data_IF_214698989377
#
_entry.id   IF_214698989377
#
_cell.length_a   1.000
_cell.length_b   1.000
_cell.length_c   1.000
_cell.angle_alpha   90.00
_cell.angle_beta   90.00
_cell.angle_gamma   90.00
#
_symmetry.space_group_name_H-M   'P 1'
#
loop_
_entity.id
_entity.type
_entity.pdbx_description
1 polymer ?
#
# COMPACT_ATOMS: atom_id res chain seq x y z
N UNK A 1 -17.73 -18.85 13.84
CA UNK A 1 -16.69 -17.73 13.58
C UNK A 1 -17.05 -17.19 12.34
N UNK A 2 -17.18 -15.64 12.54
CA UNK A 2 -17.58 -14.74 11.20
C UNK A 2 -15.93 -14.66 10.27
N UNK A 3 -16.14 -14.92 8.88
CA UNK A 3 -15.15 -14.60 8.22
C UNK A 3 -14.16 -13.26 8.36
N UNK A 4 -14.71 -12.00 9.06
CA UNK A 4 -14.23 -11.28 9.73
C UNK A 4 -13.43 -11.38 11.14
N UNK A 5 -13.85 -12.51 11.86
CA UNK A 5 -13.19 -12.75 13.01
C UNK A 5 -11.97 -13.64 12.51
N UNK A 6 -12.40 -14.39 11.16
CA UNK A 6 -10.71 -15.06 10.49
C UNK A 6 -10.16 -14.09 10.29
N UNK A 7 -10.12 -12.79 9.47
CA UNK A 7 -9.07 -11.98 8.74
C UNK A 7 -8.17 -11.18 9.70
N UNK A 8 -9.45 -10.81 10.88
CA UNK A 8 -9.21 -9.96 12.18
C UNK A 8 -7.40 -10.90 12.52
N UNK A 9 -7.89 -12.33 13.00
CA UNK A 9 -7.23 -12.96 13.68
C UNK A 9 -5.73 -13.48 13.09
N UNK A 10 -5.48 -13.59 11.53
CA UNK A 10 -4.13 -13.91 10.68
C UNK A 10 -3.15 -12.52 10.74
N UNK A 11 -3.52 -11.81 10.16
CA UNK A 11 -2.48 -10.30 10.06
C UNK A 11 -1.74 -9.86 11.53
N UNK A 12 -2.55 -9.62 12.72
CA UNK A 12 -2.07 -8.95 13.49
C UNK A 12 -2.71 -9.96 14.99
N UNK A 13 -2.81 -10.81 15.21
CA UNK A 13 -3.66 -11.39 16.13
C UNK A 13 -2.45 -11.99 17.85
N UNK A 14 -1.68 -11.40 17.44
CA UNK A 14 -0.54 -10.86 18.38
C UNK A 14 -0.37 -9.78 18.96
N UNK A 15 -0.41 -8.57 18.42
CA UNK A 15 -0.16 -7.48 18.73
C UNK A 15 -1.22 -6.03 18.75
N UNK A 16 -2.78 -6.83 18.32
CA UNK A 16 -3.77 -5.77 17.97
C UNK A 16 -4.94 -6.01 19.44
N UNK A 17 -5.63 -5.28 19.59
CA UNK A 17 -6.67 -5.14 20.47
C UNK A 17 -7.95 -4.77 19.19
N UNK A 18 -8.77 -5.59 19.09
CA UNK A 18 -9.78 -5.13 18.37
C UNK A 18 -10.03 -4.24 17.48
N UNK A 19 -10.33 -3.58 18.48
CA UNK A 19 -10.61 -1.79 18.84
C UNK A 19 -9.74 -0.72 18.41
N UNK A 20 -8.22 -1.28 18.19
CA UNK A 20 -7.63 -0.70 17.86
C UNK A 20 -7.16 -0.37 15.96
N UNK A 21 -6.60 0.88 15.94
CA UNK A 21 -6.66 1.08 14.36
C UNK A 21 -4.80 0.36 14.02
N UNK A 22 -5.08 -0.65 13.08
CA UNK A 22 -3.18 -1.00 12.84
C UNK A 22 -2.52 0.48 12.06
N UNK A 23 -1.69 0.57 12.72
CA UNK A 23 -0.56 1.60 11.44
C UNK A 23 0.72 0.84 11.01
N UNK A 24 0.13 1.16 9.83
CA UNK A 24 1.40 0.28 8.91
C UNK A 24 2.87 1.18 7.99
N UNK A 25 3.49 0.92 8.38
CA UNK A 25 4.75 1.93 7.52
C UNK A 25 5.06 1.71 6.08
N UNK A 26 4.65 2.45 5.15
CA UNK A 26 4.57 2.36 4.10
C UNK A 26 6.69 2.79 4.00
N UNK A 27 7.11 1.19 3.17
CA UNK A 27 8.42 1.40 3.05
C UNK A 27 8.86 1.89 1.43
N UNK A 28 9.08 3.19 1.37
CA UNK A 28 9.33 3.74 -0.02
C UNK A 28 10.76 3.72 -0.72
N UNK A 29 10.33 2.32 -1.37
CA UNK A 29 11.27 2.12 -2.45
C UNK A 29 12.22 3.09 -3.43
N UNK A 30 11.25 4.27 -3.88
CA UNK A 30 11.74 4.97 -4.84
C UNK A 30 12.64 6.17 -3.80
N UNK A 31 12.89 5.60 -2.76
CA UNK A 31 13.51 7.15 -2.05
C UNK A 31 14.80 6.36 -1.14
N UNK A 32 14.40 5.00 -0.94
CA UNK A 32 15.57 4.48 -0.03
C UNK A 32 16.17 3.35 -0.64
N UNK A 33 17.50 3.25 -0.81
CA UNK A 33 18.23 1.69 -1.31
C UNK A 33 17.91 0.51 -0.05
N UNK A 34 17.70 -1.13 -1.33
CA UNK A 34 17.31 -1.94 -0.17
C UNK A 34 17.96 -2.31 1.10
N UNK A 35 19.07 -2.05 1.30
CA UNK A 35 19.55 -1.87 2.61
C UNK A 35 19.07 -1.22 3.55
N UNK A 36 19.08 -0.05 3.41
CA UNK A 36 18.34 1.09 4.24
C UNK A 36 17.19 0.43 4.82
N UNK A 37 16.43 0.50 3.82
CA UNK A 37 14.52 -0.02 4.10
C UNK A 37 15.06 -1.51 4.51
N UNK A 38 15.62 -2.34 4.79
CA UNK A 38 15.94 -3.42 5.87
C UNK A 38 16.13 -3.05 7.00
N UNK A 39 16.89 -2.31 7.38
CA UNK A 39 17.39 -1.37 8.92
C UNK A 39 16.17 -1.15 9.07
N UNK A 40 15.12 -0.08 8.10
CA UNK A 40 14.06 0.11 8.49
C UNK A 40 13.28 -0.49 8.88
N UNK A 41 12.66 -1.60 8.20
CA UNK A 41 11.86 -2.81 8.58
C UNK A 41 11.77 -3.29 10.00
N UNK A 42 13.34 -3.91 10.08
CA UNK A 42 13.67 -3.75 11.87
C UNK A 42 13.65 -3.24 12.63
N UNK A 43 13.29 -1.86 12.38
CA UNK A 43 13.38 -0.56 13.63
C UNK A 43 11.43 -0.33 13.61
N UNK A 44 10.84 -0.33 12.61
CA UNK A 44 9.53 -0.23 12.75
C UNK A 44 9.17 -1.64 13.47
N UNK A 45 9.49 -2.63 13.15
CA UNK A 45 9.22 -4.13 14.42
C UNK A 45 8.90 -3.68 15.69
N UNK A 46 10.46 -2.74 15.96
CA UNK A 46 11.02 -2.79 17.04
C UNK A 46 9.95 -1.42 18.08
N UNK A 47 10.00 -0.65 16.89
CA UNK A 47 9.03 0.65 17.76
C UNK A 47 7.92 0.17 17.90
N UNK A 48 7.60 -0.69 17.23
CA UNK A 48 5.76 -0.99 17.38
C UNK A 48 5.00 -1.22 16.24
N UNK A 49 5.14 -0.79 15.30
CA UNK A 49 4.30 -0.71 13.91
C UNK A 49 4.04 -2.42 13.76
N UNK A 50 3.09 -2.35 13.23
CA UNK A 50 2.09 -3.70 12.65
C UNK A 50 2.71 -3.99 11.97
N UNK A 51 2.81 -3.63 10.87
CA UNK A 51 3.05 -4.07 9.19
C UNK A 51 4.09 -3.18 8.71
N UNK A 52 4.81 -3.57 7.43
CA UNK A 52 5.38 -2.64 6.59
C UNK A 52 4.37 -3.47 4.98
N UNK A 53 4.18 -2.31 4.38
CA UNK A 53 4.08 -2.25 3.02
C UNK A 53 5.03 -1.51 2.25
N UNK A 54 5.58 -2.39 1.19
CA UNK A 54 6.83 -1.98 0.65
C UNK A 54 6.27 -1.48 -0.66
N UNK A 55 7.07 0.04 -1.42
CA UNK A 55 6.35 0.08 -2.71
C UNK A 55 6.84 -0.65 -4.13
N UNK A 56 5.81 -1.08 -4.98
CA UNK A 56 6.51 -1.57 -6.06
C UNK A 56 6.50 -0.91 -7.26
N UNK A 57 7.46 -0.29 -7.60
CA UNK A 57 7.56 0.42 -8.61
C UNK A 57 8.84 0.57 -9.05
N UNK A 58 8.51 0.84 -10.98
CA UNK A 58 9.69 0.77 -11.72
C UNK A 58 10.42 1.65 -11.48
N UNK A 59 9.88 3.43 -11.52
CA UNK A 59 10.76 4.19 -11.66
C UNK A 59 9.95 5.59 -10.72
N UNK A 60 11.26 6.15 -10.36
CA UNK A 60 10.66 6.87 -9.31
C UNK A 60 9.71 8.49 -9.70
N UNK A 61 9.38 8.67 -8.50
CA UNK A 61 8.48 9.93 -8.95
C UNK A 61 9.10 11.40 -9.45
N UNK A 62 10.61 11.65 -8.93
CA UNK A 62 10.98 12.79 -9.61
C UNK A 62 12.09 12.26 -10.05
N UNK A 63 12.76 13.19 -11.13
CA UNK A 63 14.64 12.86 -11.81
C UNK A 63 15.33 12.29 -10.67
N UNK A 64 16.18 11.61 -11.46
CA UNK A 64 17.31 11.06 -10.63
C UNK A 64 18.20 12.24 -10.35
N UNK A 65 19.03 12.30 -9.31
CA UNK A 65 20.22 13.24 -8.99
C UNK A 65 19.83 14.65 -8.84
N UNK A 66 18.11 15.12 -8.66
CA UNK A 66 17.80 15.97 -8.71
C UNK A 66 17.33 16.42 -6.82
N UNK A 67 16.28 16.56 -6.88
CA UNK A 67 15.46 16.93 -5.15
C UNK A 67 16.27 15.95 -4.10
N UNK A 68 16.27 14.68 -4.67
CA UNK A 68 16.39 13.50 -3.88
C UNK A 68 17.42 12.39 -4.38
N UNK A 69 17.80 11.24 -3.65
CA UNK A 69 18.04 10.07 -4.59
C UNK A 69 17.11 9.33 -4.85
N UNK A 70 17.33 8.45 -6.17
CA UNK A 70 16.24 7.72 -6.69
C UNK A 70 16.52 6.46 -6.54
N UNK A 71 15.55 5.49 -6.19
CA UNK A 71 15.83 4.24 -6.06
C UNK A 71 14.87 3.56 -6.96
N UNK A 72 14.61 2.22 -6.78
CA UNK A 72 13.41 1.36 -7.37
C UNK A 72 13.49 0.26 -7.03
N UNK A 73 14.13 -0.84 -5.77
CA UNK A 73 14.26 -1.94 -5.64
C UNK A 73 13.09 -2.89 -5.94
N UNK A 74 13.58 -3.97 -6.55
CA UNK A 74 12.14 -5.01 -6.58
C UNK A 74 11.31 -5.56 -5.58
N UNK A 75 9.88 -5.51 -5.16
CA UNK A 75 10.02 -5.30 -3.73
C UNK A 75 9.59 -6.73 -3.45
N UNK A 76 9.11 -7.90 -4.24
CA UNK A 76 9.18 -9.29 -4.19
C UNK A 76 10.73 -9.92 -3.45
N UNK A 77 11.31 -9.62 -4.21
CA UNK A 77 12.81 -9.65 -3.70
C UNK A 77 13.19 -8.93 -2.49
N UNK A 78 12.96 -7.74 -2.33
CA UNK A 78 12.87 -7.05 -0.93
C UNK A 78 12.49 -7.86 0.02
N UNK A 79 10.88 -8.06 -0.15
CA UNK A 79 10.02 -8.95 0.82
C UNK A 79 10.46 -9.98 1.46
N UNK A 80 11.31 -10.98 0.58
CA UNK A 80 11.91 -12.08 0.76
C UNK A 80 12.84 -12.15 2.21
N UNK A 81 14.20 -11.25 1.88
CA UNK A 81 14.87 -10.36 2.67
C UNK A 81 14.14 -10.06 3.78
N UNK A 82 13.53 -9.26 3.66
CA UNK A 82 13.00 -8.55 5.00
C UNK A 82 12.05 -9.80 6.15
N UNK A 83 11.30 -10.40 5.44
CA UNK A 83 10.63 -11.96 6.24
C UNK A 83 11.40 -12.58 7.07
N UNK A 84 13.22 -12.43 6.47
CA UNK A 84 14.04 -13.34 7.36
C UNK A 84 14.72 -12.53 8.56
N UNK A 85 14.48 -10.73 8.19
CA UNK A 85 15.29 -9.86 8.83
C UNK A 85 14.45 -9.67 9.85
N UNK A 86 12.79 -9.92 9.84
CA UNK A 86 11.80 -9.47 11.24
C UNK A 86 11.37 -11.04 11.50
N UNK A 87 10.64 -10.98 12.63
CA UNK A 87 10.04 -11.89 13.21
C UNK A 87 8.54 -11.85 13.86
N UNK A 88 8.05 -10.61 13.62
CA UNK A 88 6.77 -10.46 13.80
C UNK A 88 5.75 -9.51 13.69
N UNK A 89 6.31 -8.98 12.51
CA UNK A 89 5.62 -7.48 11.99
C UNK A 89 5.22 -7.85 10.58
N UNK A 90 3.92 -7.51 10.53
CA UNK A 90 3.21 -7.93 8.93
C UNK A 90 4.54 -7.31 7.99
N UNK A 91 4.16 -7.97 6.54
CA UNK A 91 4.94 -7.62 5.27
C UNK A 91 3.81 -7.96 3.97
N UNK A 92 4.43 -6.80 3.12
CA UNK A 92 2.89 -6.75 2.00
C UNK A 92 3.59 -6.01 1.08
N UNK A 93 3.19 -5.75 -0.10
CA UNK A 93 3.31 -4.70 -1.21
C UNK A 93 2.34 -3.55 -0.72
N UNK A 94 2.52 -2.36 -1.39
CA UNK A 94 1.67 -1.20 -0.65
C UNK A 94 1.90 -0.45 -2.28
N UNK A 95 1.88 -0.69 -3.89
CA UNK A 95 0.84 -2.04 -4.20
C UNK A 95 1.10 -2.95 -4.85
N UNK A 96 1.20 -3.54 -5.48
CA UNK A 96 1.51 -4.50 -6.70
C UNK A 96 0.71 -3.71 -7.92
N UNK A 97 1.11 -3.74 -8.59
CA UNK A 97 0.23 -3.63 -10.17
C UNK A 97 0.21 -4.96 -11.04
N UNK A 98 -1.15 -5.07 -11.15
CA UNK A 98 -1.49 -6.59 -11.90
C UNK A 98 -2.31 -6.35 -13.68
N UNK A 99 -2.23 -5.03 -14.03
CA UNK A 99 -2.81 -5.07 -15.34
C UNK A 99 -1.92 -5.26 -16.66
N UNK A 100 -0.40 -5.52 -16.58
CA UNK A 100 0.18 -5.62 -17.69
C UNK A 100 2.06 -6.37 -17.07
N UNK A 101 2.40 -6.00 -16.13
CA UNK A 101 4.00 -5.75 -15.71
C UNK A 101 4.01 -7.19 -14.94
N UNK A 102 3.27 -7.45 -14.16
CA UNK A 102 2.94 -8.69 -13.48
C UNK A 102 1.55 -9.59 -14.05
N UNK A 103 1.84 -10.88 -14.51
CA UNK A 103 1.31 -11.78 -14.44
C UNK A 103 0.25 -12.72 -13.49
N UNK A 104 -1.20 -12.45 -13.09
CA UNK A 104 -1.82 -12.88 -11.90
C UNK A 104 -1.18 -14.27 -11.23
N UNK A 105 -1.01 -15.20 -12.23
CA UNK A 105 -0.62 -16.54 -11.57
C UNK A 105 1.02 -16.41 -10.95
N UNK A 106 1.76 -15.63 -11.33
CA UNK A 106 2.71 -15.28 -10.58
C UNK A 106 2.73 -14.36 -9.06
N UNK A 107 1.76 -13.45 -9.89
CA UNK A 107 1.66 -12.70 -8.35
C UNK A 107 1.19 -13.53 -7.32
N UNK A 108 0.61 -14.23 -7.55
CA UNK A 108 -0.42 -15.55 -6.23
C UNK A 108 0.96 -16.65 -6.20
N UNK A 109 1.64 -17.22 -6.69
CA UNK A 109 2.78 -17.75 -6.69
C UNK A 109 3.72 -16.94 -5.54
N UNK A 110 4.11 -15.54 -5.66
CA UNK A 110 5.10 -14.61 -4.71
C UNK A 110 4.47 -14.46 -3.68
N UNK A 111 2.99 -14.09 -3.72
CA UNK A 111 1.92 -13.75 -1.93
C UNK A 111 2.47 -15.42 -1.19
N UNK A 112 2.31 -16.75 -2.20
CA UNK A 112 2.39 -18.28 -1.39
C UNK A 112 3.54 -18.35 -1.40
N UNK A 113 4.67 -17.60 -1.86
CA UNK A 113 6.10 -18.03 -1.19
C UNK A 113 6.33 -17.07 -0.04
N UNK A 114 5.95 -15.70 0.11
CA UNK A 114 6.48 -14.90 0.95
C UNK A 114 5.80 -15.49 1.78
N UNK A 115 4.29 -16.15 2.16
CA UNK A 115 3.41 -16.62 3.35
C UNK A 115 4.00 -17.80 3.96
N UNK A 116 4.87 -18.69 3.06
CA UNK A 116 5.57 -19.84 3.48
C UNK A 116 6.79 -19.78 3.96
N UNK A 117 7.58 -18.32 3.59
CA UNK A 117 8.81 -17.81 4.02
C UNK A 117 8.25 -16.97 5.47
N UNK A 118 6.90 -16.35 5.63
CA UNK A 118 6.64 -15.74 6.71
C UNK A 118 5.15 -16.09 7.48
N UNK A 119 4.73 -17.47 7.84
CA UNK A 119 3.35 -17.69 8.01
C UNK A 119 2.86 -16.71 8.90
N UNK A 120 1.64 -16.20 8.69
CA UNK A 120 0.59 -15.60 9.46
C UNK A 120 0.97 -13.89 9.03
N UNK A 121 1.64 -13.60 8.51
CA UNK A 121 2.66 -12.43 8.64
C UNK A 121 2.33 -11.18 6.85
N UNK A 122 1.69 -12.33 6.35
CA UNK A 122 1.86 -11.59 4.47
C UNK A 122 0.75 -10.97 4.42
N UNK A 123 0.16 -10.32 3.51
CA UNK A 123 -0.81 -9.31 2.82
C UNK A 123 -0.80 -9.06 1.57
N UNK A 124 -1.61 -8.96 0.89
CA UNK A 124 -1.34 -8.62 -0.86
C UNK A 124 -2.06 -7.41 -0.61
N UNK A 125 -1.90 -6.23 -1.08
CA UNK A 125 -1.53 -4.48 -1.73
C UNK A 125 -1.59 -5.38 -3.15
N UNK A 126 -2.72 -4.55 -3.82
CA UNK A 126 -3.15 -4.66 -5.33
C UNK A 126 -3.54 -3.52 -5.96
N UNK A 127 -3.09 -3.21 -7.15
CA UNK A 127 -3.41 -1.62 -7.76
C UNK A 127 -3.66 -1.75 -8.85
N UNK A 128 -4.49 -1.26 -9.69
CA UNK A 128 -4.14 -1.01 -11.30
C UNK A 128 -2.83 -0.46 -11.76
N UNK A 129 -1.73 -0.11 -10.92
CA UNK A 129 -0.27 0.38 -11.75
C UNK A 129 -0.51 1.62 -12.18
N UNK A 130 0.36 2.53 -12.68
CA UNK A 130 0.59 3.62 -13.32
C UNK A 130 1.40 3.25 -14.05
N UNK A 131 1.26 4.51 -15.20
CA UNK A 131 2.02 4.51 -16.56
C UNK A 131 3.57 4.97 -16.32
N UNK A 132 3.70 5.22 -15.14
CA UNK A 132 5.65 5.23 -14.75
C UNK A 132 6.10 3.68 -14.91
N UNK A 133 5.50 3.23 -14.37
CA UNK A 133 5.70 1.25 -13.94
C UNK A 133 5.27 0.82 -14.94
N UNK A 134 4.55 0.97 -16.07
CA UNK A 134 4.32 -0.08 -17.33
C UNK A 134 5.07 0.12 -18.47
N UNK A 135 4.71 1.60 -18.61
CA UNK A 135 5.62 1.93 -20.26
C UNK A 135 6.92 1.53 -20.45
N UNK A 136 8.04 1.94 -19.32
CA UNK A 136 9.21 2.01 -19.33
C UNK A 136 9.25 0.26 -19.32
N UNK A 137 8.63 -0.35 -18.98
CA UNK A 137 8.32 -1.98 -18.82
C UNK A 137 8.15 -2.65 -20.17
N UNK A 138 8.11 -1.69 -21.21
CA UNK A 138 7.36 -1.63 -22.26
C UNK A 138 5.53 -2.48 -22.75
N UNK A 139 5.45 -2.00 -21.69
CA UNK A 139 3.51 -1.92 -22.14
C UNK A 139 2.65 -0.74 -21.89
N UNK A 140 1.90 -0.64 -23.11
CA UNK A 140 1.17 0.22 -23.39
C UNK A 140 0.57 0.93 -22.15
N UNK A 141 0.12 1.93 -21.97
CA UNK A 141 -1.09 2.55 -20.51
C UNK A 141 -2.15 2.50 -20.94
N UNK A 142 -3.56 1.49 -20.89
CA UNK A 142 -4.50 1.27 -21.02
C UNK A 142 -5.71 2.69 -20.17
N UNK A 143 -6.49 2.65 -21.33
CA UNK A 143 -7.67 3.48 -20.70
C UNK A 143 -8.36 3.10 -19.12
N UNK A 144 -8.71 3.79 -18.34
CA UNK A 144 -9.65 3.60 -16.69
C UNK A 144 -10.55 2.44 -17.17
N UNK A 145 -11.40 2.15 -18.64
CA UNK A 145 -12.56 0.78 -18.22
C UNK A 145 -11.38 -0.36 -18.60
N UNK A 146 -10.48 -0.39 -19.58
CA UNK A 146 -9.03 -1.49 -19.56
C UNK A 146 -8.69 -1.93 -18.40
N UNK A 147 -8.51 -0.99 -17.93
CA UNK A 147 -7.53 -0.66 -16.22
C UNK A 147 -8.45 -1.62 -15.41
N UNK A 148 -9.91 -1.29 -15.26
CA UNK A 148 -10.67 -1.58 -14.79
C UNK A 148 -11.12 -3.58 -14.66
N UNK A 149 -11.09 -3.42 -16.20
CA UNK A 149 -11.42 -4.75 -16.59
C UNK A 149 -10.26 -5.80 -15.84
N UNK A 150 -8.61 -5.26 -16.46
CA UNK A 150 -7.93 -6.39 -16.23
C UNK A 150 -7.76 -6.24 -14.64
N UNK A 151 -7.88 -5.24 -14.12
CA UNK A 151 -7.61 -5.64 -12.34
C UNK A 151 -8.58 -6.65 -11.69
N UNK A 152 -9.99 -6.30 -12.51
CA UNK A 152 -11.12 -7.58 -11.90
C UNK A 152 -10.84 -9.23 -12.37
N UNK A 153 -10.33 -9.04 -12.86
CA UNK A 153 -10.22 -10.34 -14.10
C UNK A 153 -8.62 -11.05 -13.02
N UNK A 154 -7.81 -10.25 -13.18
CA UNK A 154 -6.56 -10.45 -12.22
C UNK A 154 -6.67 -11.07 -10.64
N UNK A 155 -7.82 -10.09 -10.06
CA UNK A 155 -8.28 -10.59 -8.74
C UNK A 155 -8.97 -11.43 -8.67
N UNK A 156 -10.00 -11.93 -9.28
CA UNK A 156 -10.50 -13.29 -9.73
C UNK A 156 -9.39 -14.80 -10.03
N UNK A 157 -8.69 -14.09 -10.83
CA UNK A 157 -7.57 -15.58 -10.78
C UNK A 157 -6.67 -15.14 -9.51
N UNK A 158 -5.92 -13.93 -8.93
CA UNK A 158 -5.31 -14.55 -7.59
C UNK A 158 -5.79 -14.90 -6.33
N UNK A 159 -7.34 -14.64 -6.00
CA UNK A 159 -7.85 -15.11 -4.64
C UNK A 159 -8.82 -16.69 -5.01
N UNK A 160 -8.58 -16.82 -6.66
CA UNK A 160 -9.02 -18.55 -6.24
C UNK A 160 -7.75 -19.18 -6.20
N UNK A 161 -6.99 -18.92 -6.57
CA UNK A 161 -5.29 -19.36 -6.96
C UNK A 161 -5.11 -19.28 -5.18
N UNK A 162 -5.18 -18.50 -4.32
CA UNK A 162 -4.64 -18.41 -3.34
C UNK A 162 -5.50 -18.84 -2.19
N UNK A 163 -6.82 -19.24 -2.78
CA UNK A 163 -8.36 -20.57 -2.19
C UNK A 163 -7.82 -21.60 -2.19
N UNK A 164 -6.80 -22.06 -2.79
CA UNK A 164 -6.33 -23.47 -3.35
C UNK A 164 -6.97 -23.98 -4.64
N UNK A 165 -7.64 -23.49 -5.60
CA UNK A 165 -8.10 -23.90 -6.43
C UNK A 165 -7.18 -23.92 -7.80
N UNK A 166 -7.80 -24.88 -8.68
CA UNK A 166 -7.25 -25.11 -10.01
C UNK A 166 -7.73 -23.92 -10.66
N UNK A 167 -7.30 -23.30 -11.39
CA UNK A 167 -7.78 -22.03 -12.49
C UNK A 167 -7.51 -21.96 -13.79
N UNK A 168 -8.70 -22.42 -14.65
CA UNK A 168 -8.92 -22.62 -15.95
C UNK A 168 -10.12 -21.49 -15.67
N UNK A 169 -9.58 -19.73 -16.29
CA UNK A 169 -9.64 -18.90 -16.26
C UNK A 169 -10.20 -18.57 -17.98
N UNK A 170 -10.73 -17.74 -18.80
CA UNK A 170 -11.18 -17.47 -19.63
C UNK A 170 -11.91 -15.99 -20.12
N UNK A 171 -11.10 -14.50 -19.76
CA UNK A 171 -11.31 -13.73 -19.80
C UNK A 171 -11.13 -12.60 -21.07
N UNK A 172 -11.49 -11.31 -21.28
CA UNK A 172 -10.54 -10.67 -22.21
C UNK A 172 -9.21 -10.03 -22.34
N UNK A 173 -8.74 -10.43 -20.80
CA UNK A 173 -7.25 -10.01 -21.15
C UNK A 173 -6.63 -11.20 -20.57
N UNK A 174 -7.06 -11.83 -19.83
CA UNK A 174 -6.27 -12.75 -19.04
C UNK A 174 -6.74 -14.47 -19.30
N UNK A 175 -5.85 -15.54 -19.79
CA UNK A 175 -6.23 -16.61 -19.31
C UNK A 175 -5.53 -17.87 -18.80
N UNK A 176 -5.93 -18.28 -18.58
CA UNK A 176 -5.08 -19.81 -17.28
C UNK A 176 -5.74 -21.26 -18.02
N UNK A 177 -4.83 -21.88 -17.81
CA UNK A 177 -5.31 -23.54 -17.96
C UNK A 177 -4.63 -24.56 -16.90
N UNK A 178 -5.42 -24.94 -16.18
CA UNK A 178 -4.74 -25.36 -14.83
C UNK A 178 -3.48 -25.32 -13.98
N UNK A 179 -3.74 -23.91 -13.56
CA UNK A 179 -3.01 -22.93 -12.81
C UNK A 179 -3.15 -23.20 -11.53
N UNK A 180 -2.30 -23.84 -10.41
CA UNK A 180 -2.58 -24.01 -9.11
C UNK A 180 -1.23 -23.59 -8.51
N UNK A 181 -1.07 -23.55 -7.31
CA UNK A 181 -0.63 -23.45 -6.85
C UNK A 181 -0.30 -24.50 -5.38
N UNK A 182 0.98 -24.73 -5.96
CA UNK A 182 2.23 -26.08 -4.90
C UNK A 182 2.34 -25.67 -3.61
N UNK A 183 2.49 -24.68 -3.62
CA UNK A 183 3.10 -24.31 -1.73
C UNK A 183 2.09 -23.47 -1.11
N UNK A 184 0.83 -24.22 -1.54
CA UNK A 184 -1.03 -23.20 -0.67
C UNK A 184 -0.32 -23.18 0.68
N UNK A 185 -0.30 -21.63 0.69
CA UNK A 185 -1.11 -21.50 2.14
C UNK A 185 -2.12 -21.60 2.76
N UNK A 186 -1.88 -22.41 4.35
CA UNK A 186 -2.46 -22.80 5.27
C UNK A 186 -4.14 -21.97 5.02
N UNK A 187 -3.42 -20.67 5.16
CA UNK A 187 -4.69 -19.64 4.94
C UNK A 187 -4.35 -18.82 4.01
N UNK A 188 -5.73 -18.67 3.26
CA UNK A 188 -5.62 -17.57 2.22
C UNK A 188 -5.21 -15.78 2.95
N UNK A 189 -3.66 -15.68 2.61
CA UNK A 189 -3.16 -13.84 2.96
C UNK A 189 -4.11 -13.13 2.55
N UNK A 190 -4.47 -11.76 3.31
CA UNK A 190 -5.14 -10.74 2.58
C UNK A 190 -5.07 -10.04 2.04
N UNK A 191 -5.90 -9.92 0.83
CA UNK A 191 -6.29 -9.24 -0.69
C UNK A 191 -6.56 -7.70 -0.25
N UNK A 192 -5.63 -7.00 -0.34
CA UNK A 192 -6.20 -5.83 -0.37
C UNK A 192 -6.24 -4.69 -1.64
N UNK A 193 -7.31 -3.76 -1.40
CA UNK A 193 -7.26 -3.47 -3.58
C UNK A 193 -7.17 -1.66 -3.19
N UNK A 194 -5.92 -1.02 -3.58
CA UNK A 194 -5.95 0.11 -3.54
C UNK A 194 -7.00 0.43 -4.93
N UNK A 195 -8.11 1.94 -4.27
CA UNK A 195 -8.77 2.37 -5.23
C UNK A 195 -9.01 3.66 -4.87
N UNK A 196 -8.73 4.68 -5.97
CA UNK A 196 -8.80 6.17 -5.62
C UNK A 196 -10.50 6.54 -6.25
N UNK A 197 -11.23 5.72 -7.31
CA UNK A 197 -12.54 5.97 -7.74
C UNK A 197 -13.53 4.60 -7.26
N UNK A 198 -14.45 5.32 -7.17
CA UNK A 198 -15.62 4.47 -6.78
C UNK A 198 -15.44 2.85 -7.45
N UNK A 199 -15.44 2.70 -8.81
CA UNK A 199 -15.83 1.63 -9.71
C UNK A 199 -14.43 0.77 -9.60
N UNK A 200 -13.41 0.87 -9.02
CA UNK A 200 -12.53 0.01 -8.61
C UNK A 200 -12.84 -0.47 -7.35
N UNK A 201 -13.18 0.39 -6.35
CA UNK A 201 -13.43 -0.25 -4.69
C UNK A 201 -14.86 -0.62 -4.57
N UNK A 202 -15.78 -0.73 -5.87
CA UNK A 202 -17.60 -1.59 -5.74
C UNK A 202 -16.40 -3.03 -6.26
N UNK A 203 -15.36 -3.06 -7.49
CA UNK A 203 -14.85 -4.60 -7.32
C UNK A 203 -14.23 -4.75 -6.47
N UNK A 204 -13.10 -4.46 -5.47
CA UNK A 204 -13.03 -4.81 -4.53
C UNK A 204 -13.36 -5.24 -3.20
N UNK A 205 -15.09 -4.61 -2.90
CA UNK A 205 -15.74 -5.08 -2.22
C UNK A 205 -16.57 -6.26 -2.65
N UNK A 206 -16.47 -6.49 -3.94
CA UNK A 206 -16.92 -7.76 -4.56
C UNK A 206 -16.18 -8.87 -3.96
N UNK A 207 -14.50 -8.54 -4.62
CA UNK A 207 -13.39 -9.80 -5.14
C UNK A 207 -12.58 -9.88 -3.17
N UNK A 208 -12.66 -8.81 -2.64
CA UNK A 208 -10.90 -8.77 -2.37
C UNK A 208 -11.67 -8.38 -0.41
N UNK A 209 -10.67 -8.52 0.19
CA UNK A 209 -10.52 -8.95 2.09
C UNK A 209 -10.61 -7.69 2.50
N UNK A 210 -9.91 -6.12 1.52
CA UNK A 210 -9.74 -4.83 2.29
C UNK A 210 -9.84 -4.06 1.01
N UNK A 211 -9.91 -2.44 1.24
CA UNK A 211 -9.97 -1.50 0.34
C UNK A 211 -8.55 -0.77 0.85
N UNK A 212 -7.93 -0.35 0.36
CA UNK A 212 -7.09 0.62 0.38
C UNK A 212 -7.01 2.23 -0.56
N UNK A 213 -6.85 3.46 -0.10
CA UNK A 213 -7.15 4.38 -0.72
C UNK A 213 -6.85 5.48 0.24
N UNK A 214 -6.52 7.10 -0.49
CA UNK A 214 -5.98 8.09 0.17
C UNK A 214 -6.77 8.04 1.48
N UNK A 215 -5.92 8.63 2.35
CA UNK A 215 -6.67 9.61 3.83
C UNK A 215 -7.31 11.13 3.06
N UNK A 216 -7.94 11.02 2.78
CA UNK A 216 -8.62 12.61 2.05
C UNK A 216 -9.68 12.69 2.46
N UNK A 217 -10.42 13.56 3.22
CA UNK A 217 -11.87 13.51 3.62
C UNK A 217 -12.81 13.80 2.51
N UNK A 218 -12.27 14.11 1.58
CA UNK A 218 -13.23 14.45 -0.08
C UNK A 218 -13.23 12.81 -0.80
N UNK A 219 -12.17 12.45 -0.52
CA UNK A 219 -11.53 11.29 -1.40
C UNK A 219 -12.94 9.93 -0.58
N UNK A 220 -11.79 9.68 0.71
CA UNK A 220 -12.39 8.23 1.18
C UNK A 220 -13.53 7.85 1.96
N UNK A 221 -14.85 8.97 1.78
CA UNK A 221 -15.61 8.64 2.19
C UNK A 221 -16.72 8.09 0.94
N UNK A 222 -16.38 8.40 -0.59
CA UNK A 222 -17.35 8.23 -1.55
C UNK A 222 -16.65 7.18 -2.09
N UNK A 223 -15.27 6.66 -1.42
CA UNK A 223 -14.36 5.32 -1.91
C UNK A 223 -14.91 3.54 -0.74
N UNK A 224 -14.94 4.78 0.14
CA UNK A 224 -15.55 4.00 1.12
C UNK A 224 -16.99 2.92 1.38
N UNK A 225 -17.64 4.42 0.52
CA UNK A 225 -18.95 4.04 -0.08
C UNK A 225 -19.42 2.74 -0.98
N UNK A 226 -18.62 3.32 -1.51
CA UNK A 226 -18.62 2.55 -3.02
C UNK A 226 -18.05 0.59 -2.74
N UNK A 227 -17.08 0.79 -1.92
CA UNK A 227 -16.16 -0.76 -1.50
C UNK A 227 -17.65 -1.66 -0.76
N UNK A 228 -18.23 -0.70 0.07
CA UNK A 228 -19.01 -1.21 1.18
C UNK A 228 -20.47 -1.59 0.35
N UNK A 229 -21.04 -0.62 -1.11
CA UNK A 229 -21.70 -1.31 -1.85
C UNK A 229 -21.51 -2.48 -2.57
N UNK A 230 -20.60 -2.80 -3.00
CA UNK A 230 -19.67 -3.65 -3.47
C UNK A 230 -19.75 -5.19 -2.91
N UNK A 231 -19.26 -4.73 -1.60
CA UNK A 231 -19.24 -6.16 -0.37
C UNK A 231 -20.92 -6.79 -0.22
N UNK A 232 -21.89 -5.81 0.03
CA UNK A 232 -23.12 -6.33 -0.22
C UNK A 232 -23.72 -6.40 -1.31
N UNK A 233 -23.38 -6.05 -2.01
CA UNK A 233 -24.24 -6.61 -3.96
C UNK A 233 -23.20 -7.89 -3.69
N UNK A 234 -22.12 -8.69 -3.12
CA UNK A 234 -21.61 -9.97 -3.52
C UNK A 234 -21.99 -11.09 -2.02
N UNK A 235 -22.89 -10.37 -1.38
CA UNK A 235 -23.34 -10.93 -0.12
C UNK A 235 -22.25 -11.41 0.99
N UNK A 236 -21.22 -10.12 0.97
CA UNK A 236 -19.88 -10.14 1.73
C UNK A 236 -20.30 -8.95 2.80
N UNK A 237 -19.72 -9.43 4.01
CA UNK A 237 -19.35 -8.32 5.00
C UNK A 237 -17.96 -7.68 4.54
N UNK A 238 -18.02 -5.83 4.64
CA UNK A 238 -16.81 -5.45 4.08
C UNK A 238 -15.99 -5.41 5.26
N UNK A 239 -14.83 -5.93 4.68
CA UNK A 239 -13.31 -6.17 5.31
C UNK A 239 -12.63 -5.03 5.92
N UNK A 240 -11.13 -5.04 5.44
CA UNK A 240 -10.64 -3.96 6.38
C UNK A 240 -10.50 -3.09 4.89
N UNK A 241 -10.56 -1.44 6.20
CA UNK A 241 -10.33 0.03 5.45
C UNK A 241 -8.91 0.77 5.72
N UNK A 242 -8.16 0.62 4.64
CA UNK A 242 -6.59 1.20 4.90
C UNK A 242 -6.68 2.55 4.39
N UNK A 243 -6.01 3.96 5.41
CA UNK A 243 -6.04 4.62 4.26
C UNK A 243 -4.81 5.14 4.59
N UNK A 244 -4.16 5.90 3.33
CA UNK A 244 -3.00 6.05 3.09
C UNK A 244 -2.21 7.50 3.32
N UNK A 245 -1.47 8.33 4.00
CA UNK A 245 -0.79 9.56 3.86
C UNK A 245 0.80 9.30 4.46
N UNK A 246 1.24 10.50 3.13
CA UNK A 246 2.94 10.59 4.07
C UNK A 246 3.13 11.08 5.28
N UNK A 247 4.19 10.78 5.69
CA UNK A 247 4.66 11.32 6.86
C UNK A 247 6.24 11.51 7.00
N UNK A 248 6.43 13.03 7.22
CA UNK A 248 7.60 13.33 7.61
C UNK A 248 7.89 13.82 8.52
N UNK A 249 9.20 14.22 9.20
CA UNK A 249 9.73 14.58 10.14
C UNK A 249 10.60 15.25 10.09
N UNK A 250 11.05 16.58 11.23
CA UNK A 250 12.67 16.95 10.85
C UNK A 250 12.73 17.74 12.79
N UNK A 251 14.12 18.48 12.58
CA UNK A 251 14.36 19.47 13.39
C UNK A 251 13.47 20.92 14.10
N UNK A 252 12.56 20.46 12.54
CA UNK A 252 10.76 21.71 12.87
C UNK A 252 10.53 21.54 11.83
N UNK A 253 9.05 22.08 11.48
CA UNK A 253 8.11 21.86 10.25
C UNK A 253 8.79 22.10 9.15
N UNK A 254 9.81 23.36 9.05
CA UNK A 254 9.91 23.90 7.85
C UNK A 254 11.34 22.96 7.00
N UNK A 255 12.11 21.77 7.79
CA UNK A 255 13.09 20.86 7.77
C UNK A 255 12.16 19.83 7.26
N UNK A 256 11.17 19.13 8.24
CA UNK A 256 10.28 18.24 7.77
C UNK A 256 9.90 18.12 6.64
N UNK A 257 8.80 19.31 5.78
CA UNK A 257 8.59 20.00 4.55
C UNK A 257 9.80 20.22 3.61
N UNK A 258 11.10 20.96 3.51
CA UNK A 258 12.00 20.19 3.04
C UNK A 258 12.29 19.07 2.47
N UNK A 259 12.77 18.79 3.41
CA UNK A 259 13.26 16.88 3.46
C UNK A 259 11.93 16.21 2.66
N UNK A 260 10.12 16.30 2.17
CA UNK A 260 9.62 15.42 1.66
C UNK A 260 8.96 16.11 0.49
N UNK A 261 9.11 17.22 0.02
CA UNK A 261 9.01 18.39 -1.20
C UNK A 261 8.78 17.15 -2.56
N UNK A 262 9.90 16.34 -2.75
CA UNK A 262 9.65 15.41 -3.84
C UNK A 262 8.80 14.28 -4.06
N UNK A 263 8.13 14.39 -2.99
CA UNK A 263 6.51 13.77 -3.15
C UNK A 263 5.65 14.30 -3.04
N UNK A 264 5.22 15.47 -3.72
CA UNK A 264 4.41 16.23 -4.32
C UNK A 264 3.64 15.48 -5.41
N UNK A 265 4.28 15.15 -6.16
CA UNK A 265 3.70 14.49 -7.38
C UNK A 265 2.90 13.51 -7.13
N UNK A 266 2.78 12.74 -5.95
CA UNK A 266 1.52 11.71 -5.51
C UNK A 266 0.73 12.18 -5.27
N UNK A 267 0.20 13.91 -4.90
CA UNK A 267 -0.58 14.25 -4.76
C UNK A 267 -1.47 14.76 -6.24
N UNK A 268 -0.84 14.28 -7.68
CA UNK A 268 -1.61 14.85 -8.75
C UNK A 268 -2.43 13.60 -9.18
N UNK A 269 -3.60 13.59 -9.26
CA UNK A 269 -4.66 12.86 -9.95
C UNK A 269 -4.55 12.62 -11.23
N UNK A 270 -4.06 13.25 -12.25
CA UNK A 270 -3.65 12.77 -13.64
C UNK A 270 -2.74 11.54 -14.02
N UNK A 271 -1.53 11.84 -12.53
CA UNK A 271 -0.70 10.36 -12.82
C UNK A 271 -0.98 8.96 -12.51
N UNK A 272 -2.59 8.61 -12.11
CA UNK A 272 -2.79 8.06 -11.69
C UNK A 272 -3.83 6.98 -13.12
N UNK A 273 -4.03 8.49 -14.13
CA UNK A 273 -5.24 8.23 -15.10
C UNK A 273 -4.80 8.06 -16.45
N UNK A 274 -3.60 9.09 -16.37
CA UNK A 274 -3.24 9.46 -18.01
C UNK A 274 -1.84 8.82 -18.32
N UNK A 275 -1.37 9.02 -19.57
CA UNK A 275 -0.21 8.33 -19.93
C UNK A 275 1.31 9.66 -19.57
N UNK A 276 1.43 9.29 -18.61
CA UNK A 276 2.70 10.66 -17.93
C UNK A 276 3.53 9.49 -17.16
N UNK A 277 4.82 9.15 -17.94
CA UNK A 277 5.66 8.32 -17.61
C UNK A 277 7.28 8.58 -17.68
N UNK A 278 7.70 9.97 -17.76
CA UNK A 278 8.56 10.31 -17.52
C UNK A 278 9.26 10.91 -16.24
N UNK A 279 10.03 10.87 -15.38
CA UNK A 279 10.45 11.71 -14.41
C UNK A 279 10.28 12.80 -14.52
N UNK A 280 11.00 13.36 -15.53
CA UNK A 280 10.71 14.69 -15.68
C UNK A 280 9.22 15.99 -15.81
N UNK A 281 8.66 14.77 -16.64
CA UNK A 281 6.98 15.42 -16.92
C UNK A 281 6.11 15.25 -15.06
N UNK A 282 6.42 13.87 -14.55
CA UNK A 282 5.97 13.78 -13.25
C UNK A 282 6.46 14.98 -12.02
N UNK A 283 7.64 14.95 -12.59
CA UNK A 283 8.43 15.97 -10.96
C UNK A 283 7.14 17.05 -11.97
N UNK A 284 7.37 17.92 -13.15
CA UNK A 284 6.79 18.93 -13.27
C UNK A 284 5.31 19.42 -13.15
N UNK A 285 4.85 18.24 -13.19
CA UNK A 285 3.21 18.32 -12.17
C UNK A 285 3.25 18.41 -10.79
N UNK A 286 4.37 17.75 -10.05
CA UNK A 286 4.35 18.15 -8.69
C UNK A 286 4.67 19.91 -8.36
N UNK A 287 5.25 19.85 -9.07
CA UNK A 287 5.49 21.86 -8.82
C UNK A 287 4.09 22.40 -9.05
N UNK A 288 3.37 22.33 -9.49
CA UNK A 288 1.70 22.83 -9.20
C UNK A 288 1.05 22.65 -7.93
N UNK A 289 1.74 21.38 -7.00
CA UNK A 289 1.17 21.19 -5.86
C UNK A 289 1.92 22.53 -4.84
N UNK A 290 1.16 23.45 -4.02
CA UNK A 290 1.93 24.06 -3.16
C UNK A 290 2.47 23.24 -1.71
N UNK A 291 2.83 23.93 -1.09
CA UNK A 291 3.10 23.50 0.20
C UNK A 291 2.46 23.24 1.43
N UNK A 292 1.27 24.28 0.97
CA UNK A 292 0.03 24.44 1.92
C UNK A 292 -0.87 23.02 1.46
N UNK A 293 -0.58 23.09 0.55
CA UNK A 293 -1.73 21.80 -0.09
C UNK A 293 -1.38 20.47 0.44
N UNK A 294 0.30 20.09 0.37
CA UNK A 294 0.87 19.02 0.72
C UNK A 294 0.98 18.88 2.27
N UNK A 295 1.51 19.95 3.22
CA UNK A 295 0.67 19.51 4.40
C UNK A 295 -0.13 19.16 4.61
N UNK A 296 -1.52 19.95 4.50
CA UNK A 296 -2.79 19.55 4.65
C UNK A 296 -3.34 18.15 4.47
N UNK A 297 -2.61 17.67 3.42
CA UNK A 297 -3.23 16.14 2.74
C UNK A 297 -2.40 15.07 3.73
N UNK A 298 -1.16 15.34 3.95
CA UNK A 298 0.23 14.89 4.92
C UNK A 298 0.31 14.79 6.77
N UNK A 299 1.23 14.13 6.99
CA UNK A 299 1.69 14.16 8.40
C UNK A 299 2.95 14.93 8.10
N UNK A 300 3.39 16.20 8.28
CA UNK A 300 4.62 16.82 8.03
C UNK A 300 4.57 17.80 9.06
N UNK A 301 5.61 17.28 9.85
CA UNK A 301 5.76 18.00 11.07
C UNK A 301 6.57 17.40 11.85
N UNK A 302 7.03 18.46 12.75
CA UNK A 302 8.08 18.27 14.22
C UNK A 302 7.88 17.62 15.32
N UNK A 303 6.67 17.81 15.63
CA UNK A 303 5.78 17.51 16.66
C UNK A 303 4.64 16.56 16.56
N UNK A 304 5.23 15.52 17.43
CA UNK A 304 4.13 14.13 17.86
C UNK A 304 3.15 14.32 17.79
N UNK A 305 2.30 15.36 18.44
CA UNK A 305 0.95 15.88 18.72
C UNK A 305 0.21 15.94 17.42
N UNK A 306 0.70 16.94 16.76
CA UNK A 306 0.35 16.91 15.07
C UNK A 306 -0.03 15.34 14.75
N UNK A 307 1.03 14.20 14.70
CA UNK A 307 0.90 13.48 13.71
C UNK A 307 -0.19 12.66 14.47
N UNK A 308 -0.32 12.39 15.90
CA UNK A 308 -1.49 12.01 16.59
C UNK A 308 -3.14 12.38 16.72
N UNK A 309 -3.26 13.90 16.38
CA UNK A 309 -4.25 14.34 15.68
C UNK A 309 -5.06 14.32 14.18
N UNK A 310 -4.16 13.83 13.64
CA UNK A 310 -3.65 13.53 12.17
C UNK A 310 -4.04 11.94 11.78
N UNK A 311 -3.72 11.40 12.50
CA UNK A 311 -4.09 9.60 12.49
C UNK A 311 -5.61 9.32 13.32
N UNK A 312 -5.88 9.99 14.02
CA UNK A 312 -6.89 10.18 14.69
C UNK A 312 -8.45 10.73 14.08
N UNK A 313 -7.98 11.49 13.03
CA UNK A 313 -9.23 12.12 12.19
C UNK A 313 -8.85 10.90 11.22
N UNK A 314 -7.71 10.43 10.32
CA UNK A 314 -8.19 9.43 9.74
C UNK A 314 -8.88 8.01 10.38
N UNK A 315 -8.91 7.86 11.38
CA UNK A 315 -9.70 6.93 12.47
C UNK A 315 -10.72 6.82 12.26
N UNK A 316 -11.33 8.16 12.68
CA UNK A 316 -12.79 9.24 12.19
C UNK A 316 -13.22 8.53 11.43
N UNK A 317 -12.66 8.89 10.39
CA UNK A 317 -13.16 8.31 8.06
C UNK A 317 -13.76 7.07 8.05
N UNK A 318 -13.13 5.72 9.30
CA UNK A 318 -13.37 4.86 9.20
C UNK A 318 -12.49 4.40 9.01
N UNK A 319 -11.10 4.09 9.03
CA UNK A 319 -9.73 3.28 9.14
C UNK A 319 -9.51 2.64 9.97
N UNK A 320 -9.32 1.06 9.30
CA UNK A 320 -9.30 -0.36 9.96
C UNK A 320 -7.92 0.03 10.35
N UNK A 321 -6.54 0.36 9.53
CA UNK A 321 -5.67 0.66 9.15
C UNK A 321 -5.21 1.69 8.26
N UNK A 322 -3.90 2.46 8.65
CA UNK A 322 -3.18 3.65 8.44
C UNK A 322 -2.12 3.66 7.63
N UNK A 323 -1.77 3.56 6.85
CA UNK A 323 -0.32 3.50 6.14
C UNK A 323 -0.02 4.66 6.20
N UNK A 324 1.21 4.62 6.66
CA UNK A 324 1.68 6.41 7.19
C UNK A 324 3.16 5.67 5.92
N UNK A 325 3.48 6.34 4.67
CA UNK A 325 4.48 6.20 4.38
C UNK A 325 5.68 7.00 4.68
N UNK A 326 7.10 6.89 4.78
CA UNK A 326 8.09 7.20 5.58
C UNK A 326 8.65 8.22 3.67
N UNK A 327 8.54 9.57 4.31
CA UNK A 327 8.78 10.39 3.40
C UNK A 327 9.69 11.55 3.84
N UNK A 328 10.44 10.86 5.44
CA UNK A 328 10.98 11.77 5.91
C UNK A 328 12.82 11.97 4.88
N UNK A 329 13.20 13.00 4.50
CA UNK A 329 14.30 13.10 3.74
C UNK A 329 15.41 12.70 4.40
N UNK A 330 16.12 13.57 5.24
CA UNK A 330 17.59 13.14 5.76
C UNK A 330 17.65 12.09 7.22
N UNK A 331 16.69 12.01 7.98
CA UNK A 331 16.56 11.16 8.92
C UNK A 331 15.03 10.19 9.03
N UNK A 332 15.39 9.84 7.77
CA UNK A 332 13.75 8.29 7.60
C UNK A 332 13.98 7.56 9.17
N UNK A 333 14.88 7.17 10.04
CA UNK A 333 14.95 6.43 11.26
C UNK A 333 14.24 7.14 12.25
N UNK A 334 14.50 8.21 12.72
CA UNK A 334 14.10 9.15 12.83
C UNK A 334 12.51 9.64 12.98
N UNK A 335 11.51 9.30 11.97
CA UNK A 335 10.47 9.14 12.01
C UNK A 335 9.52 8.03 12.58
N UNK A 336 10.83 7.06 12.10
CA UNK A 336 10.31 5.44 13.16
C UNK A 336 10.57 5.62 14.71
N UNK A 337 11.44 5.84 14.58
CA UNK A 337 11.84 5.97 16.10
C UNK A 337 10.63 7.46 16.83
N UNK A 338 10.14 8.41 16.43
CA UNK A 338 9.33 9.20 16.75
C UNK A 338 7.80 9.01 17.14
N UNK A 339 7.45 7.69 15.73
CA UNK A 339 6.00 6.68 16.10
C UNK A 339 6.43 5.65 17.21
N UNK A 340 7.30 5.34 17.85
CA UNK A 340 7.42 3.88 18.43
C UNK A 340 7.64 4.77 19.72
N UNK A 341 8.43 6.08 20.41
CA UNK A 341 8.48 6.52 21.68
C UNK A 341 7.45 7.53 21.90
N UNK A 342 6.74 8.26 20.76
CA UNK A 342 5.95 9.62 21.09
C UNK A 342 4.50 9.30 20.57
N UNK A 343 3.83 8.95 19.05
CA UNK A 343 2.82 8.74 18.49
C UNK A 343 2.42 7.59 19.04
N UNK A 344 2.99 6.17 18.86
CA UNK A 344 2.09 5.23 18.91
C UNK A 344 1.68 4.63 20.27
N UNK A 345 2.57 5.39 21.43
CA UNK A 345 1.90 4.90 22.80
C UNK A 345 0.62 5.80 23.30
N UNK A 346 0.97 7.19 22.59
CA UNK A 346 -0.42 7.87 22.79
C UNK A 346 -1.49 7.61 21.90
N UNK A 347 -1.46 6.92 20.52
CA UNK A 347 -2.70 6.70 19.74
C UNK A 347 -3.32 5.45 20.08
N UNK A 348 -2.97 5.09 20.98
CA UNK A 348 -2.74 3.62 22.06
C UNK A 348 -3.64 3.41 22.99
N UNK A 349 -3.15 4.60 24.13
CA UNK A 349 -3.63 4.82 25.32
C UNK A 349 -5.55 5.75 24.79
N UNK A 350 -5.54 5.95 24.32
CA UNK A 350 -7.55 6.73 23.94
C UNK A 350 -7.60 6.11 23.38
#
# INVERSE_FOLDING_TARGET
MSVIESIRGVLWARRHRPDQVAIVMGASHERFAPQELLRQAVLAEEAGFDAVACSDHLTPWWVPGGLAPAHCGNAWVWLGAASQATGAIGLGTGVTGVIHRYNPVVVAQQVATLEALAPGRTFLGVGSSEAMNEVPAGMRWPDTAEQLQRTAEALEIIVRLLDGETVDFRGVYFTTTGARLYDRPARRPPVIVSAFHEQIAEVAGQLADGLWTLGSPTIAPKVIAAYRRGAEKAGREPGEIWLQALAATGADDDEALAGSREWKPALVQELYTHDIHSTGDIQAKGEDVSDGQFTRANLVSADPGSHVAKLRLLSELGATGIVVVNASGADPEGLIRLYGRDVLPRLREG
#
